data_IF_233598604438
#
_entry.id   IF_233598604438
#
_cell.length_a   1.000
_cell.length_b   1.000
_cell.length_c   1.000
_cell.angle_alpha   90.00
_cell.angle_beta   90.00
_cell.angle_gamma   90.00
#
_symmetry.space_group_name_H-M   'P 1'
#
loop_
_entity.id
_entity.type
_entity.pdbx_description
1 polymer ?
#
# COMPACT_ATOMS: atom_id res chain seq x y z
N UNK A 1 -17.78 -5.99 6.84
CA UNK A 1 -18.19 -6.17 6.20
C UNK A 1 -17.68 -5.61 4.54
N UNK A 2 -16.95 -6.59 3.60
CA UNK A 2 -16.57 -6.31 2.54
C UNK A 2 -17.87 -6.35 1.61
N UNK A 3 -18.06 -5.02 1.45
CA UNK A 3 -18.90 -4.87 -0.31
C UNK A 3 -18.58 -5.38 -1.39
N UNK A 4 -19.02 -6.73 -1.84
CA UNK A 4 -18.42 -7.40 -3.23
C UNK A 4 -19.81 -6.66 -4.50
N UNK A 5 -19.16 -5.28 -5.16
CA UNK A 5 -20.19 -5.18 -6.57
C UNK A 5 -20.19 -6.23 -7.05
N UNK A 6 -20.85 -6.56 -7.64
CA UNK A 6 -21.04 -7.70 -9.03
C UNK A 6 -20.48 -6.59 -10.37
N UNK A 7 -19.50 -6.03 -10.69
CA UNK A 7 -19.67 -5.48 -11.44
C UNK A 7 -18.08 -4.35 -11.42
N UNK A 8 -17.30 -4.08 -12.59
CA UNK A 8 -16.37 -2.94 -11.94
C UNK A 8 -16.99 -2.03 -11.54
N UNK A 9 -16.23 -1.48 -10.65
CA UNK A 9 -16.55 -0.08 -10.19
C UNK A 9 -15.94 1.20 -11.14
N UNK A 10 -16.72 1.73 -11.32
CA UNK A 10 -16.58 3.24 -11.80
C UNK A 10 -15.83 4.55 -11.27
N UNK A 11 -14.72 4.45 -11.20
CA UNK A 11 -13.88 5.10 -9.92
C UNK A 11 -13.54 6.34 -10.35
N UNK A 12 -13.90 6.33 -12.11
CA UNK A 12 -13.47 7.83 -12.71
C UNK A 12 -14.68 8.80 -12.48
N UNK A 13 -15.99 8.63 -11.81
CA UNK A 13 -17.12 9.70 -11.46
C UNK A 13 -16.60 10.49 -9.76
N UNK A 14 -15.96 9.35 -9.09
CA UNK A 14 -15.83 9.89 -7.39
C UNK A 14 -14.48 10.92 -7.57
N UNK A 15 -14.62 11.77 -8.42
CA UNK A 15 -13.08 12.58 -7.91
C UNK A 15 -12.97 13.60 -6.48
N UNK A 16 -13.65 13.30 -6.07
CA UNK A 16 -13.80 13.93 -4.39
C UNK A 16 -13.16 13.06 -3.30
N UNK A 17 -13.40 12.03 -4.32
CA UNK A 17 -13.09 10.95 -3.00
C UNK A 17 -11.79 10.75 -2.60
N UNK A 18 -11.30 11.01 -1.09
CA UNK A 18 -10.79 10.86 -0.53
C UNK A 18 -9.93 9.74 0.47
N UNK A 19 -10.58 8.93 0.41
CA UNK A 19 -10.61 7.42 0.95
C UNK A 19 -10.98 6.68 0.60
N UNK A 20 -10.63 5.42 0.06
CA UNK A 20 -10.53 4.58 -0.47
C UNK A 20 -10.30 3.01 0.54
N UNK A 21 -11.42 2.76 0.97
CA UNK A 21 -10.67 2.11 2.53
C UNK A 21 -11.03 0.19 1.92
N UNK A 22 -11.17 -0.43 0.85
CA UNK A 22 -11.29 -1.56 0.22
C UNK A 22 -11.16 -1.37 -1.40
N UNK A 23 -9.81 -1.46 -1.82
CA UNK A 23 -9.32 -1.69 -2.94
C UNK A 23 -8.84 -3.47 -3.47
N UNK A 24 -9.62 -4.41 -3.87
CA UNK A 24 -8.99 -5.43 -4.06
C UNK A 24 -8.72 -6.01 -5.67
N UNK A 25 -7.20 -6.03 -5.25
CA UNK A 25 -6.65 -6.10 -6.63
C UNK A 25 -7.52 -7.27 -7.47
N UNK A 26 -7.88 -8.28 -7.23
CA UNK A 26 -8.70 -8.88 -7.84
C UNK A 26 -9.56 -8.93 -7.96
N UNK A 27 -10.42 -7.79 -7.82
CA UNK A 27 -11.53 -7.17 -8.25
C UNK A 27 -11.32 -5.57 -8.86
N UNK A 28 -10.53 -5.22 -9.17
CA UNK A 28 -10.23 -3.56 -9.62
C UNK A 28 -8.52 -3.79 -9.95
N UNK A 29 -8.83 -2.31 -11.23
CA UNK A 29 -7.75 -2.45 -11.88
C UNK A 29 -7.39 -1.44 -10.69
N UNK A 30 -5.85 -1.25 -10.59
CA UNK A 30 -4.86 -0.19 -9.61
C UNK A 30 -4.98 0.89 -10.79
N UNK A 31 -5.05 0.70 -12.17
CA UNK A 31 -5.11 2.03 -12.62
C UNK A 31 -6.50 2.79 -12.83
N UNK A 32 -7.42 2.42 -12.13
CA UNK A 32 -8.62 3.07 -12.04
C UNK A 32 -8.46 4.22 -10.67
N UNK A 33 -7.74 3.74 -9.85
CA UNK A 33 -7.04 4.70 -8.87
C UNK A 33 -6.38 5.92 -9.26
N UNK A 34 -5.63 6.03 -10.52
CA UNK A 34 -5.21 7.35 -11.24
C UNK A 34 -6.08 8.27 -11.34
N UNK A 35 -7.88 7.90 -11.50
CA UNK A 35 -8.69 8.81 -11.66
C UNK A 35 -9.06 9.59 -10.07
N UNK A 36 -8.53 9.22 -9.27
CA UNK A 36 -9.38 9.32 -7.72
C UNK A 36 -8.06 10.55 -7.25
N UNK A 37 -7.68 11.94 -7.90
CA UNK A 37 -7.30 12.88 -7.92
C UNK A 37 -7.39 13.53 -6.32
N UNK A 38 -7.77 13.61 -5.27
CA UNK A 38 -7.93 14.20 -4.47
C UNK A 38 -8.15 13.00 -3.16
N UNK A 39 -7.48 11.64 -3.89
CA UNK A 39 -6.98 10.79 -2.42
C UNK A 39 -6.22 10.66 -1.63
N UNK A 40 -6.11 10.46 -0.79
CA UNK A 40 -5.25 10.77 0.63
C UNK A 40 -5.08 9.58 1.29
N UNK A 41 -5.81 8.85 1.36
CA UNK A 41 -5.38 7.26 2.02
C UNK A 41 -6.35 6.11 1.61
N UNK A 42 -5.45 5.16 0.92
CA UNK A 42 -5.75 3.95 0.23
C UNK A 42 -5.19 2.51 1.32
N UNK A 43 -6.54 2.06 1.28
CA UNK A 43 -6.73 0.57 1.47
C UNK A 43 -6.55 0.00 0.47
N UNK A 44 -5.53 -1.25 0.42
CA UNK A 44 -5.50 -1.88 -0.68
C UNK A 44 -5.41 -4.02 -0.07
N UNK A 45 -6.04 -4.70 -0.50
CA UNK A 45 -5.97 -5.71 -0.12
C UNK A 45 -5.25 -6.58 -1.57
N UNK A 46 -4.02 -7.67 -1.54
CA UNK A 46 -3.58 -8.00 -2.41
C UNK A 46 -3.24 -9.58 -2.19
N UNK A 47 -4.14 -10.26 -2.94
CA UNK A 47 -4.45 -11.38 -3.03
C UNK A 47 -3.48 -12.66 -3.42
N UNK A 48 -2.92 -12.04 -4.71
CA UNK A 48 -2.31 -12.72 -5.68
C UNK A 48 -1.66 -12.03 -7.00
N UNK A 49 -0.44 -12.92 -7.58
CA UNK A 49 0.43 -11.75 -8.16
C UNK A 49 -0.57 -11.12 -9.37
N UNK A 50 0.47 -10.06 -9.69
CA UNK A 50 -0.27 -9.02 -11.01
C UNK A 50 0.57 -8.93 -11.75
N UNK A 51 -0.22 -9.01 -13.25
CA UNK A 51 -0.01 -9.42 -14.17
C UNK A 51 0.21 -7.19 -14.52
N UNK A 52 1.41 -7.24 -15.03
CA UNK A 52 2.13 -5.90 -15.27
C UNK A 52 2.07 -4.68 -14.67
N UNK A 53 2.31 -5.13 -13.10
CA UNK A 53 1.88 -4.21 -11.82
C UNK A 53 3.09 -2.78 -12.20
N UNK A 54 4.21 -3.34 -12.38
CA UNK A 54 5.42 -2.20 -12.84
C UNK A 54 4.60 -1.00 -13.57
N UNK A 55 4.11 -1.28 -14.62
CA UNK A 55 3.68 -0.25 -15.53
C UNK A 55 2.33 0.23 -15.19
N UNK A 56 1.60 -0.55 -14.54
CA UNK A 56 0.15 0.38 -13.41
C UNK A 56 0.50 1.03 -12.90
N UNK A 57 2.01 0.94 -11.71
CA UNK A 57 2.06 1.63 -10.74
C UNK A 57 3.13 2.65 -11.44
N UNK A 58 3.99 2.50 -12.85
CA UNK A 58 4.23 3.80 -13.22
C UNK A 58 3.22 4.89 -13.47
N UNK A 59 2.28 3.64 -14.57
CA UNK A 59 0.87 4.87 -14.51
C UNK A 59 0.10 5.83 -13.57
N UNK A 60 0.40 5.02 -12.52
CA UNK A 60 -0.67 5.41 -11.45
C UNK A 60 0.12 6.61 -10.47
N UNK A 61 1.61 6.60 -10.66
CA UNK A 61 2.53 6.91 -9.35
C UNK A 61 2.07 8.29 -9.34
N UNK A 62 1.86 9.50 -9.82
CA UNK A 62 1.08 10.63 -9.41
C UNK A 62 -0.09 10.81 -8.34
N UNK A 63 -0.44 9.57 -8.67
CA UNK A 63 -1.29 9.41 -7.10
C UNK A 63 -1.18 8.86 -6.16
N UNK A 64 -0.26 7.92 -6.32
CA UNK A 64 0.41 7.50 -5.28
C UNK A 64 1.32 8.48 -4.25
N UNK A 65 2.02 9.08 -5.05
CA UNK A 65 2.79 9.87 -4.50
C UNK A 65 1.75 10.81 -3.52
N UNK A 66 0.38 11.03 -3.89
CA UNK A 66 -0.32 11.82 -2.99
C UNK A 66 -0.39 11.05 -1.62
N UNK A 67 -0.43 10.23 -1.65
CA UNK A 67 -1.32 9.05 -0.74
C UNK A 67 -0.36 9.64 0.50
N UNK A 68 -1.26 9.81 1.44
CA UNK A 68 -0.10 10.22 2.85
C UNK A 68 -0.37 8.61 3.97
N UNK A 69 -1.90 7.92 3.51
CA UNK A 69 -2.11 6.99 4.66
C UNK A 69 -2.03 5.67 3.70
N UNK A 70 -1.13 4.80 3.97
CA UNK A 70 -1.43 3.56 2.90
C UNK A 70 -1.41 2.47 3.99
N UNK A 71 -2.47 1.53 3.79
CA UNK A 71 -2.98 0.00 4.74
C UNK A 71 -2.58 -0.86 3.77
N UNK A 72 -1.40 -1.96 3.85
CA UNK A 72 -1.79 -2.94 2.72
C UNK A 72 -1.91 -3.86 3.20
N UNK A 73 -3.13 -5.39 2.91
CA UNK A 73 -3.43 -6.11 3.50
C UNK A 73 -2.77 -7.70 2.44
N UNK A 74 -2.19 -8.41 3.15
CA UNK A 74 -2.19 -9.64 1.97
C UNK A 74 -2.49 -10.81 2.37
N UNK A 75 -3.11 -11.35 1.86
CA UNK A 75 -4.16 -12.40 2.08
C UNK A 75 -2.95 -13.99 2.08
N UNK A 76 -1.99 -13.92 1.62
CA UNK A 76 -0.88 -15.35 1.70
C UNK A 76 0.82 -14.76 1.22
N UNK A 77 1.39 -15.43 1.34
CA UNK A 77 2.91 -15.10 0.99
C UNK A 77 2.78 -15.19 -0.93
N UNK A 78 2.02 -15.27 -1.77
CA UNK A 78 2.15 -15.01 -2.99
C UNK A 78 2.25 -13.55 -3.08
N UNK A 79 1.23 -12.71 -2.34
CA UNK A 79 1.72 -11.28 -2.55
C UNK A 79 2.25 -10.41 -1.99
N UNK A 80 3.57 -10.83 -1.43
CA UNK A 80 4.71 -9.96 -0.66
C UNK A 80 4.83 -9.25 -1.64
N UNK A 81 5.54 -9.60 -2.67
CA UNK A 81 6.33 -8.89 -3.78
C UNK A 81 5.49 -7.51 -4.16
N UNK A 82 4.54 -8.01 -5.00
CA UNK A 82 3.54 -6.47 -5.15
C UNK A 82 3.44 -5.56 -3.88
N UNK A 83 3.21 -6.35 -2.69
CA UNK A 83 2.29 -5.37 -2.05
C UNK A 83 3.82 -4.99 -1.45
N UNK A 84 5.08 -5.07 -1.88
CA UNK A 84 5.93 -4.18 -1.44
C UNK A 84 6.22 -3.64 -2.59
N UNK A 85 5.84 -3.86 -3.89
CA UNK A 85 5.93 -2.74 -5.54
C UNK A 85 5.29 -1.68 -4.69
N UNK A 86 3.85 -1.64 -4.24
CA UNK A 86 3.09 -0.79 -4.05
C UNK A 86 3.85 0.15 -3.34
N UNK A 87 3.97 -0.27 -2.19
CA UNK A 87 4.72 0.28 -0.70
C UNK A 87 5.35 1.41 -1.42
N UNK A 88 6.41 0.78 -2.09
CA UNK A 88 7.39 1.02 -2.52
C UNK A 88 7.14 2.53 -3.50
N UNK A 89 6.00 2.66 -4.41
CA UNK A 89 5.74 3.86 -5.30
C UNK A 89 4.60 4.48 -4.33
N UNK A 90 4.90 4.47 -2.91
CA UNK A 90 3.97 5.23 -2.35
C UNK A 90 4.93 5.84 -1.83
N UNK A 91 5.52 6.84 -2.03
CA UNK A 91 6.72 7.44 -1.07
C UNK A 91 6.61 8.55 -0.48
N UNK A 92 5.30 9.27 -0.70
CA UNK A 92 5.13 10.35 0.04
C UNK A 92 4.58 10.27 1.57
N UNK A 93 4.18 8.88 1.99
CA UNK A 93 3.32 8.56 2.75
C UNK A 93 3.66 8.97 4.21
N UNK A 94 3.00 9.43 5.19
CA UNK A 94 3.56 9.53 6.86
C UNK A 94 2.55 8.35 7.54
N UNK A 95 2.32 7.73 7.37
CA UNK A 95 1.04 6.27 8.01
C UNK A 95 1.58 5.25 7.19
N UNK A 96 2.20 3.91 7.27
CA UNK A 96 2.09 2.50 6.86
C UNK A 96 1.60 1.78 7.45
N UNK A 97 0.83 0.76 7.64
CA UNK A 97 0.23 -0.40 7.91
C UNK A 97 0.60 -1.43 6.69
N UNK A 98 0.97 -2.34 7.64
CA UNK A 98 0.98 -3.60 6.79
C UNK A 98 0.68 -4.74 7.54
N UNK A 99 -0.10 -5.50 7.18
CA UNK A 99 -0.69 -6.75 7.57
C UNK A 99 -1.01 -8.09 6.74
N UNK A 100 -0.82 -9.24 7.29
CA UNK A 100 -0.28 -10.77 6.71
C UNK A 100 1.31 -10.85 6.80
N UNK A 101 1.16 -11.64 5.94
CA UNK A 101 2.52 -12.33 5.73
C UNK A 101 3.60 -11.69 5.29
N UNK A 102 4.16 -11.15 5.97
CA UNK A 102 5.48 -9.87 5.28
C UNK A 102 6.56 -10.15 5.78
N UNK A 103 7.37 -10.86 5.47
CA UNK A 103 8.81 -11.44 5.71
C UNK A 103 9.69 -10.53 5.82
N UNK A 104 9.77 -9.44 4.65
CA UNK A 104 11.07 -8.37 4.39
C UNK A 104 9.80 -7.22 4.20
N UNK A 105 10.61 -6.05 4.58
CA UNK A 105 10.34 -4.76 4.51
C UNK A 105 11.15 -4.11 2.97
N UNK A 106 10.77 -3.03 2.20
CA UNK A 106 11.56 -2.31 1.37
C UNK A 106 12.53 -1.67 1.94
N UNK A 107 13.78 -2.41 1.40
CA UNK A 107 14.78 -1.67 1.76
C UNK A 107 15.41 -0.04 1.89
N UNK A 108 14.26 0.60 0.62
CA UNK A 108 14.31 2.33 0.46
C UNK A 108 13.49 2.52 1.83
N UNK A 109 13.01 1.43 2.67
CA UNK A 109 12.00 2.58 3.18
C UNK A 109 12.51 3.24 4.68
N UNK A 110 13.75 3.48 4.80
CA UNK A 110 14.40 4.74 5.23
C UNK A 110 14.82 6.04 4.49
N UNK A 111 14.62 5.81 3.52
CA UNK A 111 14.32 7.02 2.66
C UNK A 111 13.25 7.89 2.73
N UNK A 112 12.09 7.56 3.57
CA UNK A 112 11.01 8.03 3.28
C UNK A 112 10.38 9.12 4.05
N UNK A 113 10.66 10.13 3.91
CA UNK A 113 11.21 11.57 4.45
C UNK A 113 9.66 11.42 5.51
N UNK A 114 8.81 11.03 5.40
CA UNK A 114 7.56 11.81 5.95
C UNK A 114 7.25 10.88 7.37
N UNK A 115 7.75 10.05 6.86
CA UNK A 115 7.00 8.08 7.51
C UNK A 115 7.26 8.26 9.16
N UNK A 116 6.38 8.76 9.62
CA UNK A 116 6.07 8.87 11.07
C UNK A 116 5.30 8.16 11.94
N UNK A 117 4.67 6.97 11.31
CA UNK A 117 3.49 6.12 11.94
C UNK A 117 3.70 4.38 10.97
N UNK A 118 3.98 3.53 11.47
CA UNK A 118 4.00 2.17 11.22
C UNK A 118 3.66 1.23 12.35
N UNK A 119 2.58 0.21 11.32
CA UNK A 119 2.21 -0.68 11.91
C UNK A 119 2.46 -1.92 11.16
N UNK A 120 3.04 -3.03 12.01
CA UNK A 120 3.62 -4.48 11.43
C UNK A 120 2.11 -5.13 11.88
N UNK A 121 1.36 -5.92 11.59
CA UNK A 121 0.42 -6.88 12.08
C UNK A 121 0.35 -8.38 11.13
N UNK A 122 1.06 -9.07 12.39
CA UNK A 122 1.14 -10.79 11.52
C UNK A 122 1.49 -10.99 10.41
N UNK A 123 2.76 -9.95 10.58
CA UNK A 123 3.73 -9.82 9.46
C UNK A 123 4.58 -10.80 9.33
N UNK A 124 4.74 -11.51 10.80
CA UNK A 124 6.44 -12.44 11.14
C UNK A 124 7.62 -12.25 10.37
N UNK A 125 8.38 -10.92 11.03
CA UNK A 125 9.25 -10.10 10.48
C UNK A 125 10.53 -11.11 10.03
N UNK A 126 11.44 -11.31 9.08
CA UNK A 126 12.68 -12.36 9.54
C UNK A 126 13.04 -11.20 10.69
N UNK A 127 14.42 -11.96 11.53
CA UNK A 127 14.95 -11.47 12.56
C UNK A 127 16.05 -9.80 11.78
N UNK A 128 16.35 -10.04 10.66
CA UNK A 128 17.41 -9.42 9.78
C UNK A 128 16.67 -8.07 9.42
N UNK A 129 15.40 -8.08 9.34
CA UNK A 129 14.37 -6.79 9.10
C UNK A 129 14.52 -5.39 10.17
N UNK A 130 14.77 -5.98 11.35
CA UNK A 130 14.92 -4.74 12.45
C UNK A 130 15.98 -3.76 12.30
N UNK A 131 17.22 -4.09 11.52
CA UNK A 131 17.94 -3.09 11.50
C UNK A 131 17.72 -2.00 10.05
N UNK A 132 16.32 -2.49 9.51
CA UNK A 132 15.53 -1.48 8.79
C UNK A 132 14.91 -0.30 9.61
N UNK A 133 13.81 -1.28 10.46
CA UNK A 133 13.17 -0.07 11.59
C UNK A 133 13.94 0.89 11.94
N UNK A 134 15.55 0.18 13.21
CA UNK A 134 16.58 1.13 13.22
C UNK A 134 16.80 2.29 12.36
N UNK A 135 16.84 2.37 10.95
CA UNK A 135 17.10 3.87 10.36
C UNK A 135 16.12 4.15 9.85
N UNK A 136 14.95 4.33 10.32
CA UNK A 136 13.94 4.74 9.71
C UNK A 136 13.97 6.21 10.55
N UNK A 137 13.92 7.61 10.08
CA UNK A 137 14.63 8.76 10.74
C UNK A 137 13.77 9.34 11.29
N UNK A 138 12.75 9.56 11.39
CA UNK A 138 11.47 10.47 11.39
C UNK A 138 10.16 9.58 12.48
N UNK A 139 10.77 8.10 12.51
CA UNK A 139 9.65 7.16 13.23
C UNK A 139 9.62 7.36 15.11
N UNK A 140 7.56 7.84 14.70
CA UNK A 140 7.45 8.11 16.12
C UNK A 140 6.37 7.47 16.75
N UNK A 141 6.08 6.40 16.03
CA UNK A 141 4.94 5.48 16.31
C UNK A 141 5.40 4.39 15.84
N UNK A 142 5.51 3.02 16.45
CA UNK A 142 5.96 1.75 16.25
C UNK A 142 4.79 0.78 16.76
N UNK A 143 3.86 0.15 15.72
CA UNK A 143 3.28 -1.06 16.35
C UNK A 143 3.46 -2.71 16.00
N UNK A 144 3.94 -3.47 16.44
CA UNK A 144 4.43 -4.72 16.20
C UNK A 144 3.39 -5.98 16.45
#
# INVERSE_FOLDING_TARGET
MIYEAKGKLELSTLGHLQTLDSLSTGYCDLKDVSRLTNLRKLRIRVSSSLQNLEEILKFTGNTLNRIGSLIVFVDNNSGEEQAMQIVSSCRGIYKLRLEGPIAKLPKELHNYPNLTKLQLIECGLDKDQMGILEKLPNLTTLHL
#
